data_IF_123699675432
#
_entry.id   IF_123699675432
#
_cell.length_a   1.000
_cell.length_b   1.000
_cell.length_c   1.000
_cell.angle_alpha   90.00
_cell.angle_beta   90.00
_cell.angle_gamma   90.00
#
_symmetry.space_group_name_H-M   'P 1'
#
loop_
_entity.id
_entity.type
_entity.pdbx_description
1 polymer ?
#
# COMPACT_ATOMS: atom_id res chain seq x y z
N UNK A 1 -23.10 8.14 11.90
CA UNK A 1 -22.34 7.41 11.04
C UNK A 1 -21.29 8.26 10.59
N UNK A 2 -21.15 10.17 10.64
CA UNK A 2 -19.91 10.48 10.20
C UNK A 2 -19.57 10.67 11.48
N UNK A 3 -19.38 10.58 12.57
CA UNK A 3 -18.89 10.86 13.94
C UNK A 3 -18.19 9.34 14.41
N UNK A 4 -18.30 8.09 14.74
CA UNK A 4 -18.09 6.73 14.20
C UNK A 4 -16.73 7.05 13.40
N UNK A 5 -16.95 7.83 12.37
CA UNK A 5 -15.91 7.79 11.11
C UNK A 5 -14.52 8.13 11.43
N UNK A 6 -14.77 9.73 12.11
CA UNK A 6 -13.97 10.77 13.12
C UNK A 6 -13.32 9.73 13.75
N UNK A 7 -13.82 8.89 14.92
CA UNK A 7 -13.06 8.73 15.78
C UNK A 7 -12.65 7.32 15.44
N UNK A 8 -12.65 6.31 14.72
CA UNK A 8 -12.15 5.25 14.38
C UNK A 8 -10.91 5.63 12.92
N UNK A 9 -11.13 7.04 12.51
CA UNK A 9 -10.60 6.64 11.47
C UNK A 9 -10.69 6.39 10.16
N UNK A 10 -12.08 6.12 10.19
CA UNK A 10 -12.74 5.24 8.95
C UNK A 10 -13.00 5.97 7.51
N UNK A 11 -11.93 5.84 6.83
CA UNK A 11 -11.79 6.25 5.53
C UNK A 11 -10.56 6.56 4.59
N UNK A 12 -10.34 6.98 3.47
CA UNK A 12 -9.29 7.18 2.52
C UNK A 12 -8.54 9.19 3.35
N UNK A 13 -7.29 8.92 3.83
CA UNK A 13 -6.83 9.35 4.15
C UNK A 13 -5.84 9.99 2.76
N UNK A 14 -6.23 11.05 2.46
CA UNK A 14 -5.47 11.63 0.97
C UNK A 14 -4.09 11.63 1.20
N UNK A 15 -4.08 11.97 2.57
CA UNK A 15 -1.87 11.95 2.75
C UNK A 15 -1.44 10.73 3.35
N UNK A 16 -2.25 9.68 3.29
CA UNK A 16 -1.19 8.47 3.48
C UNK A 16 -1.64 7.65 1.80
N UNK A 17 -2.25 8.19 1.00
CA UNK A 17 -2.32 7.35 -0.61
C UNK A 17 -1.36 7.50 -1.03
N UNK A 18 -0.67 6.43 -1.48
CA UNK A 18 0.88 6.57 -1.67
C UNK A 18 1.18 6.98 -3.25
N UNK A 19 2.33 7.84 -2.75
CA UNK A 19 1.95 8.90 -4.33
C UNK A 19 3.52 8.21 -5.75
N UNK A 20 3.68 8.36 -6.50
CA UNK A 20 4.72 8.52 -6.84
C UNK A 20 5.53 8.84 -7.48
N UNK A 21 5.12 10.81 -7.08
CA UNK A 21 6.16 11.63 -7.67
C UNK A 21 7.63 11.29 -6.28
N UNK A 22 7.52 11.12 -5.45
CA UNK A 22 8.78 10.63 -4.74
C UNK A 22 9.62 9.10 -5.43
N UNK A 23 9.65 8.24 -5.82
CA UNK A 23 9.84 7.08 -6.79
C UNK A 23 10.13 7.49 -7.88
N UNK A 24 9.31 8.19 -8.53
CA UNK A 24 9.43 8.97 -10.09
C UNK A 24 10.79 9.62 -10.01
N UNK A 25 11.04 10.69 -9.48
CA UNK A 25 12.27 11.61 -8.75
C UNK A 25 13.58 10.86 -8.89
N UNK A 26 13.44 9.61 -8.04
CA UNK A 26 14.90 9.00 -8.28
C UNK A 26 14.87 8.06 -8.93
N UNK A 27 13.53 8.29 -9.88
CA UNK A 27 14.26 6.55 -10.88
C UNK A 27 14.53 7.76 -12.57
N UNK A 28 15.04 9.49 -12.09
CA UNK A 28 15.32 10.21 -13.20
C UNK A 28 14.20 10.83 -13.95
N UNK A 29 12.47 10.31 -13.98
CA UNK A 29 11.43 10.77 -14.42
C UNK A 29 10.56 11.63 -13.85
N UNK A 30 10.93 12.77 -13.66
CA UNK A 30 10.27 13.80 -12.85
C UNK A 30 8.76 14.61 -13.91
N UNK A 31 8.99 14.04 -14.35
CA UNK A 31 7.90 14.35 -15.82
C UNK A 31 6.59 13.10 -15.77
N UNK A 32 6.85 12.08 -15.30
CA UNK A 32 5.88 10.83 -14.88
C UNK A 32 5.84 11.20 -13.52
N UNK A 33 5.91 11.89 -12.63
CA UNK A 33 5.76 12.76 -11.36
C UNK A 33 4.64 13.68 -11.55
N UNK A 34 4.68 14.33 -12.69
CA UNK A 34 4.05 15.02 -12.77
C UNK A 34 2.39 15.27 -13.06
N UNK A 35 2.08 14.07 -13.66
CA UNK A 35 1.03 13.50 -14.65
C UNK A 35 0.18 12.55 -13.35
N UNK A 36 1.34 12.42 -12.44
CA UNK A 36 0.71 11.67 -11.21
C UNK A 36 0.20 9.95 -11.81
N UNK A 37 0.33 9.55 -12.78
CA UNK A 37 0.27 8.12 -13.01
C UNK A 37 1.35 7.85 -14.25
N UNK A 38 1.59 6.45 -14.08
CA UNK A 38 3.23 6.21 -14.76
C UNK A 38 2.71 4.54 -14.35
N UNK A 39 3.45 4.01 -15.83
CA UNK A 39 3.48 2.70 -16.08
C UNK A 39 5.17 2.41 -16.43
N UNK A 40 4.95 0.86 -16.54
CA UNK A 40 6.43 0.37 -16.98
C UNK A 40 6.17 -0.32 -18.18
N UNK A 41 7.46 0.21 -19.02
CA UNK A 41 7.52 -0.05 -20.06
C UNK A 41 8.96 -1.42 -20.50
N UNK A 42 8.67 -2.51 -20.59
CA UNK A 42 9.43 -3.24 -21.06
C UNK A 42 10.23 -3.25 -22.59
N UNK A 43 11.33 -2.96 -22.38
CA UNK A 43 11.91 -3.28 -23.71
C UNK A 43 12.53 -4.49 -24.23
N UNK A 44 11.68 -5.12 -24.97
CA UNK A 44 12.42 -6.34 -25.28
C UNK A 44 13.85 -6.84 -25.80
N UNK A 45 13.51 -5.84 -26.62
CA UNK A 45 15.01 -6.04 -27.86
C UNK A 45 16.50 -5.50 -26.71
N UNK A 46 16.72 -4.37 -26.07
CA UNK A 46 17.42 -4.12 -24.76
C UNK A 46 17.20 -5.15 -23.65
N UNK A 47 16.05 -5.65 -23.40
CA UNK A 47 15.81 -6.61 -21.67
C UNK A 47 15.93 -5.49 -21.15
N UNK A 48 14.91 -4.23 -20.73
CA UNK A 48 15.67 -2.93 -20.14
C UNK A 48 13.86 -2.42 -19.40
N UNK A 49 13.79 -1.79 -18.27
CA UNK A 49 12.21 -1.80 -17.72
C UNK A 49 12.56 0.00 -17.55
N UNK A 50 11.76 0.29 -18.34
CA UNK A 50 11.53 1.89 -18.19
C UNK A 50 10.40 2.32 -17.21
N UNK A 51 10.71 3.74 -17.24
CA UNK A 51 9.24 4.64 -16.67
C UNK A 51 8.30 5.61 -17.65
N UNK A 52 7.73 5.52 -18.10
CA UNK A 52 6.29 6.28 -18.89
C UNK A 52 5.33 7.04 -18.20
N UNK A 53 4.32 7.86 -18.82
CA UNK A 53 3.42 8.22 -18.25
C UNK A 53 2.65 7.33 -18.54
N UNK A 54 1.44 7.20 -17.81
CA UNK A 54 -0.01 5.91 -17.90
C UNK A 54 -0.96 6.72 -18.72
N UNK A 55 -1.32 6.21 -20.19
CA UNK A 55 -2.23 6.84 -20.84
C UNK A 55 -3.68 6.48 -20.23
N UNK A 56 -3.51 5.31 -19.93
CA UNK A 56 -4.62 4.49 -19.60
C UNK A 56 -4.79 4.19 -17.89
N UNK A 57 -5.82 5.15 -17.27
CA UNK A 57 -5.95 4.39 -15.85
C UNK A 57 -5.53 2.80 -15.28
N UNK A 58 -5.85 1.63 -16.76
CA UNK A 58 -5.45 0.58 -16.22
C UNK A 58 -4.30 0.16 -15.95
N UNK A 59 -3.09 0.90 -16.45
CA UNK A 59 -1.71 0.47 -16.70
C UNK A 59 -1.01 1.37 -15.61
N UNK A 60 -1.61 2.31 -14.55
CA UNK A 60 -0.94 2.75 -13.56
C UNK A 60 -0.81 2.09 -13.11
N UNK A 61 0.87 2.03 -12.41
CA UNK A 61 1.31 0.87 -11.23
C UNK A 61 1.45 2.34 -10.15
N UNK A 62 1.14 1.65 -8.90
CA UNK A 62 1.95 2.32 -7.60
C UNK A 62 3.49 2.20 -7.53
N UNK A 63 4.37 2.56 -8.15
CA UNK A 63 5.93 2.83 -7.68
C UNK A 63 6.39 2.49 -6.43
N UNK A 64 5.30 2.81 -5.12
CA UNK A 64 5.83 2.64 -3.86
C UNK A 64 5.29 1.57 -3.33
N UNK A 65 4.09 1.00 -4.04
CA UNK A 65 3.94 -0.63 -3.90
C UNK A 65 4.47 -1.48 -4.14
N UNK A 66 4.99 -0.70 -5.79
CA UNK A 66 5.65 -2.44 -6.46
C UNK A 66 7.19 -2.21 -5.79
N UNK A 67 7.75 -0.63 -5.69
CA UNK A 67 9.45 -1.34 -4.76
C UNK A 67 8.93 -2.02 -3.68
N UNK A 68 8.13 -1.86 -2.88
CA UNK A 68 7.93 -2.55 -1.44
C UNK A 68 7.66 -4.21 -1.73
N UNK A 69 6.98 -4.35 -2.81
CA UNK A 69 6.87 -5.34 -3.05
C UNK A 69 7.73 -6.69 -3.66
N UNK A 70 8.51 -5.86 -4.62
CA UNK A 70 9.76 -6.42 -5.34
C UNK A 70 10.96 -6.21 -3.87
N UNK A 71 11.28 -5.65 -2.87
CA UNK A 71 11.78 -5.39 -1.86
C UNK A 71 11.36 -7.28 -1.34
N UNK A 72 10.50 -6.92 -0.55
CA UNK A 72 9.77 -8.84 -0.02
C UNK A 72 9.88 -9.81 -0.67
N UNK A 73 9.80 -9.85 -2.22
CA UNK A 73 10.58 -10.95 -2.71
C UNK A 73 11.77 -10.75 -3.12
N UNK A 74 12.93 -10.08 -3.04
CA UNK A 74 13.90 -9.76 -2.87
C UNK A 74 14.66 -10.40 -1.90
N UNK A 75 14.19 -10.22 -0.81
CA UNK A 75 14.66 -10.65 0.35
C UNK A 75 14.32 -11.97 1.50
N UNK A 76 13.21 -12.11 1.00
CA UNK A 76 12.13 -13.03 1.44
C UNK A 76 11.32 -14.81 0.96
N UNK A 77 11.66 -14.04 -0.77
CA UNK A 77 11.46 -15.00 -1.38
C UNK A 77 10.00 -15.32 -1.86
N UNK A 78 9.18 -14.15 -1.48
CA UNK A 78 7.81 -14.10 -1.29
C UNK A 78 7.00 -12.82 -1.63
N UNK A 79 5.75 -12.94 -1.95
CA UNK A 79 5.44 -11.45 -1.84
C UNK A 79 4.23 -11.14 -0.74
N UNK A 80 4.34 -10.06 -0.53
CA UNK A 80 3.78 -9.07 0.50
C UNK A 80 2.61 -9.36 1.10
N UNK A 81 2.31 -10.00 2.67
CA UNK A 81 0.81 -10.57 2.82
C UNK A 81 0.37 -9.36 3.74
N UNK A 82 -0.95 -9.39 4.09
CA UNK A 82 -1.39 -8.36 4.66
C UNK A 82 -2.44 -9.31 5.19
N UNK A 83 -3.35 -8.96 6.68
CA UNK A 83 -4.43 -9.85 7.19
C UNK A 83 -4.49 -8.31 8.08
N UNK A 84 -6.35 -9.09 8.64
CA UNK A 84 -6.72 -8.68 9.79
C UNK A 84 -7.11 -10.01 10.44
N UNK A 85 -5.98 -9.89 11.14
CA UNK A 85 -6.04 -11.52 11.94
C UNK A 85 -6.85 -11.21 13.44
N UNK A 86 -8.03 -12.26 13.92
CA UNK A 86 -8.49 -11.98 15.18
C UNK A 86 -7.80 -11.67 16.25
N UNK A 87 -7.72 -10.96 17.39
CA UNK A 87 -7.21 -11.38 18.55
C UNK A 87 -7.69 -12.49 19.36
N UNK A 88 -6.52 -13.20 19.53
CA UNK A 88 -6.64 -14.28 20.42
C UNK A 88 -6.38 -13.98 21.38
N UNK A 89 -7.84 -14.81 22.57
CA UNK A 89 -8.53 -14.23 23.59
C UNK A 89 -9.30 -13.41 23.77
N UNK A 90 -10.14 -12.80 23.38
CA UNK A 90 -11.80 -12.20 23.32
C UNK A 90 -12.19 -13.01 23.72
N UNK A 91 -12.43 -13.23 25.19
CA UNK A 91 -14.01 -13.90 25.62
C UNK A 91 -14.83 -12.61 25.81
N UNK A 92 -16.77 -13.20 25.61
CA UNK A 92 -17.32 -12.93 24.98
C UNK A 92 -17.79 -11.82 26.39
N UNK A 93 -17.10 -10.47 26.29
CA UNK A 93 -17.39 -9.34 26.90
C UNK A 93 -18.65 -8.89 26.25
N UNK A 94 -18.81 -7.37 27.06
CA UNK A 94 -19.84 -6.46 26.93
C UNK A 94 -20.12 -6.10 25.35
N UNK A 95 -20.59 -5.59 24.83
CA UNK A 95 -21.05 -4.78 23.41
C UNK A 95 -20.27 -4.21 23.13
N UNK A 96 -19.53 -3.00 23.92
CA UNK A 96 -18.53 -2.04 23.65
C UNK A 96 -17.16 -2.63 24.15
N UNK A 97 -17.15 -3.88 24.93
CA UNK A 97 -15.49 -4.47 24.76
C UNK A 97 -15.34 -5.21 23.31
N UNK A 98 -16.38 -5.50 22.77
CA UNK A 98 -16.50 -6.29 21.72
C UNK A 98 -15.87 -5.62 20.42
N UNK A 99 -16.09 -3.97 20.41
CA UNK A 99 -15.65 -3.26 19.58
C UNK A 99 -13.87 -3.09 19.50
N UNK A 100 -13.40 -2.86 20.69
CA UNK A 100 -12.03 -2.92 20.84
C UNK A 100 -11.37 -4.38 20.52
N UNK A 101 -12.05 -5.50 20.18
CA UNK A 101 -11.23 -6.68 20.50
C UNK A 101 -11.02 -7.32 18.81
N UNK A 102 -11.91 -6.77 18.28
CA UNK A 102 -11.93 -7.69 16.73
C UNK A 102 -11.08 -8.23 15.90
N UNK A 103 -10.10 -7.53 15.40
CA UNK A 103 -9.09 -7.53 14.98
C UNK A 103 -7.80 -6.96 14.85
N UNK A 104 -6.48 -7.41 14.54
CA UNK A 104 -5.56 -6.57 14.37
C UNK A 104 -4.66 -6.68 13.47
N UNK A 105 -3.75 -5.55 12.67
CA UNK A 105 -3.41 -5.57 11.58
C UNK A 105 -2.34 -6.36 11.53
N UNK A 106 -2.00 -7.53 10.53
CA UNK A 106 -1.02 -8.55 10.35
C UNK A 106 0.00 -7.88 9.22
N UNK A 107 1.11 -7.94 9.32
CA UNK A 107 1.97 -7.52 8.27
C UNK A 107 3.08 -8.56 7.46
N UNK A 108 3.06 -9.31 6.66
CA UNK A 108 4.22 -10.17 6.39
C UNK A 108 5.23 -9.71 5.41
N UNK A 109 6.65 -8.97 5.53
CA UNK A 109 7.30 -9.22 6.75
C UNK A 109 6.72 -8.23 7.49
N UNK A 110 7.37 -8.31 9.04
CA UNK A 110 6.61 -7.06 9.94
C UNK A 110 7.20 -5.82 10.05
N UNK A 111 8.06 -5.24 8.79
CA UNK A 111 8.77 -3.93 8.71
C UNK A 111 7.95 -3.34 8.02
N UNK A 112 7.09 -4.16 7.30
CA UNK A 112 5.57 -3.22 6.36
C UNK A 112 5.22 -2.41 6.85
N UNK A 113 4.73 -2.56 8.27
CA UNK A 113 4.09 -1.57 9.26
C UNK A 113 4.69 -0.34 9.45
N UNK A 114 3.89 0.83 8.83
CA UNK A 114 4.17 1.89 9.32
C UNK A 114 4.21 2.32 8.26
N UNK A 115 4.65 1.83 6.93
CA UNK A 115 5.01 1.95 5.80
C UNK A 115 3.74 2.80 5.18
N UNK A 116 3.85 3.77 4.04
CA UNK A 116 2.25 4.35 3.29
C UNK A 116 1.61 2.97 2.66
N UNK A 117 2.35 2.20 1.98
CA UNK A 117 1.33 0.87 1.56
C UNK A 117 1.25 0.16 2.82
N UNK A 118 1.70 -0.13 3.67
CA UNK A 118 1.44 -1.18 5.15
C UNK A 118 0.22 -0.44 5.35
N UNK A 119 0.07 0.46 5.55
CA UNK A 119 -1.19 1.60 6.23
C UNK A 119 -2.14 1.35 5.56
N UNK A 120 -1.82 1.90 3.92
CA UNK A 120 -3.27 1.81 3.23
C UNK A 120 -3.64 0.97 2.78
N UNK A 121 -2.94 -0.61 2.68
CA UNK A 121 -3.72 -1.92 2.67
C UNK A 121 -4.66 -2.14 3.20
N UNK A 122 -4.93 -1.28 4.72
CA UNK A 122 -6.17 -2.00 5.62
C UNK A 122 -6.92 -0.39 5.94
N UNK A 123 -6.96 0.18 4.49
CA UNK A 123 -7.92 1.38 4.47
C UNK A 123 -9.19 1.06 3.61
N UNK A 124 -9.53 -0.25 3.53
CA UNK A 124 -10.65 -0.53 2.45
C UNK A 124 -12.15 -0.37 2.90
#
# INVERSE_FOLDING_TARGET
KKARREEYEIGWKVDMVPLNAGPASRLGRPDAALEGKCCLVLDEASNTVSLTAATDPATAVNLEYLSLALQVRTRGGRDPMFSLDPKLGAKAGSVDELHAQWQVKRFEPEWLAGTSVGEGMFQA
#
